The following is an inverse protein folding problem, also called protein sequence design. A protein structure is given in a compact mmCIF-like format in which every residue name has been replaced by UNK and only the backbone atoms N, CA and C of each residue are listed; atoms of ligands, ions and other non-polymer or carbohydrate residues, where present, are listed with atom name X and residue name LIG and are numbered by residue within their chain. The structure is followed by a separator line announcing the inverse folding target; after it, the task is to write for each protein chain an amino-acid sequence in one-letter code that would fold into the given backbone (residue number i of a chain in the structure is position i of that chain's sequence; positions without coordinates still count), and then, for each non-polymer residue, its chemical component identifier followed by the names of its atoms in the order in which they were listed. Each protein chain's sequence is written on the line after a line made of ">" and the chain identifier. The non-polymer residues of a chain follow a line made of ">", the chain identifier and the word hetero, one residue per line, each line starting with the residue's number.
data_IF_647677661802
#
_entry.id   IF_647677661802
#
_cell.length_a   1.000
_cell.length_b   1.000
_cell.length_c   1.000
_cell.angle_alpha   90.00
_cell.angle_beta   90.00
_cell.angle_gamma   90.00
#
_symmetry.space_group_name_H-M   'P 1'
#
loop_
_entity.id
_entity.type
_entity.pdbx_description
1 polymer ?
#
# COMPACT_ATOMS: atom_id res chain seq x y z
N UNK A 1 -41.43 -46.01 -13.45
CA UNK A 1 -39.91 -45.63 -13.91
C UNK A 1 -39.77 -44.62 -14.27
N UNK A 2 -40.68 -43.58 -14.76
CA UNK A 2 -40.45 -42.03 -15.28
C UNK A 2 -40.29 -41.11 -14.13
N UNK A 3 -41.11 -41.44 -12.93
CA UNK A 3 -41.28 -40.20 -11.65
C UNK A 3 -39.49 -40.39 -10.56
N UNK A 4 -38.71 -41.87 -10.88
CA UNK A 4 -38.00 -42.22 -10.11
C UNK A 4 -36.68 -41.47 -10.62
N UNK A 5 -36.45 -41.00 -11.96
CA UNK A 5 -35.79 -40.51 -12.75
C UNK A 5 -35.54 -39.23 -12.67
N UNK A 6 -36.79 -38.87 -12.77
CA UNK A 6 -36.73 -36.93 -12.67
C UNK A 6 -36.46 -36.66 -11.17
N UNK A 7 -36.92 -37.05 -10.10
CA UNK A 7 -36.56 -36.95 -8.58
C UNK A 7 -34.67 -37.30 -8.67
N UNK A 8 -33.82 -38.04 -9.52
CA UNK A 8 -32.45 -38.09 -9.08
C UNK A 8 -32.18 -37.18 -9.82
N UNK A 9 -32.45 -36.69 -11.22
CA UNK A 9 -32.01 -35.64 -11.86
C UNK A 9 -32.04 -34.22 -11.33
N UNK A 10 -33.19 -33.90 -10.50
CA UNK A 10 -33.33 -32.67 -9.57
C UNK A 10 -32.56 -32.69 -8.30
N UNK A 11 -32.60 -33.76 -8.04
CA UNK A 11 -31.45 -33.89 -6.32
C UNK A 11 -30.21 -34.04 -7.03
N UNK A 12 -29.48 -34.45 -8.27
CA UNK A 12 -28.36 -34.11 -8.61
C UNK A 12 -27.80 -32.89 -9.34
N UNK A 13 -28.80 -32.20 -9.75
CA UNK A 13 -29.22 -30.49 -10.39
C UNK A 13 -28.76 -29.75 -8.83
N UNK A 14 -29.40 -29.79 -8.16
CA UNK A 14 -29.16 -29.12 -7.16
C UNK A 14 -27.62 -29.62 -6.44
N UNK A 15 -27.62 -30.46 -5.75
CA UNK A 15 -26.08 -31.25 -6.18
C UNK A 15 -25.39 -29.85 -6.56
N UNK A 16 -25.44 -30.29 -7.58
CA UNK A 16 -24.18 -29.44 -8.89
C UNK A 16 -24.35 -28.20 -8.44
N UNK A 17 -25.70 -27.52 -8.14
CA UNK A 17 -25.52 -25.95 -7.93
C UNK A 17 -24.77 -25.69 -6.65
N UNK A 18 -24.99 -26.41 -5.92
CA UNK A 18 -24.68 -26.17 -4.44
C UNK A 18 -22.85 -26.21 -4.34
N UNK A 19 -22.55 -27.10 -5.25
CA UNK A 19 -21.21 -27.04 -5.06
C UNK A 19 -20.35 -26.22 -6.29
N UNK A 20 -21.16 -25.46 -7.04
CA UNK A 20 -20.73 -24.24 -7.90
C UNK A 20 -20.79 -23.00 -6.89
N UNK A 21 -22.14 -23.07 -6.14
CA UNK A 21 -22.25 -21.62 -5.89
C UNK A 21 -22.03 -20.98 -4.56
N UNK A 22 -20.71 -21.78 -4.04
CA UNK A 22 -19.97 -20.57 -3.07
C UNK A 22 -18.78 -19.84 -3.66
N UNK A 23 -18.88 -18.62 -4.20
CA UNK A 23 -17.97 -17.67 -4.05
C UNK A 23 -16.93 -17.61 -3.31
N UNK A 24 -15.57 -18.23 -2.83
CA UNK A 24 -15.48 -18.61 -1.87
C UNK A 24 -14.18 -17.13 -1.63
N UNK A 25 -14.83 -16.37 -0.88
CA UNK A 25 -14.11 -15.06 -0.72
C UNK A 25 -12.63 -15.38 0.16
N UNK A 26 -11.75 -14.83 -0.47
CA UNK A 26 -10.69 -14.95 -0.84
C UNK A 26 -10.41 -13.62 0.34
N UNK A 27 -9.47 -14.01 1.68
CA UNK A 27 -9.28 -12.69 2.49
C UNK A 27 -8.60 -11.99 2.17
N UNK A 28 -7.85 -12.11 0.94
CA UNK A 28 -7.37 -11.40 0.71
C UNK A 28 -7.75 -9.65 -0.83
N UNK A 29 -8.66 -10.19 -0.83
CA UNK A 29 -9.26 -8.89 -1.83
C UNK A 29 -9.54 -7.83 -1.18
N UNK A 30 -9.08 -6.67 -0.81
CA UNK A 30 -9.31 -5.40 -0.32
C UNK A 30 -10.54 -5.30 -0.85
N UNK A 31 -11.79 -4.63 -0.33
CA UNK A 31 -13.21 -4.65 -0.65
C UNK A 31 -13.05 -3.30 -1.34
N UNK A 32 -13.22 -3.53 -2.53
CA UNK A 32 -13.24 -2.31 -4.11
C UNK A 32 -14.78 -1.11 -3.47
N UNK A 33 -15.32 -1.47 -3.00
CA UNK A 33 -16.67 -0.89 -2.53
C UNK A 33 -16.63 0.30 -1.54
N UNK A 34 -15.49 -0.25 -0.30
CA UNK A 34 -15.49 0.59 0.72
C UNK A 34 -14.36 1.68 0.71
N UNK A 35 -14.49 2.94 0.33
CA UNK A 35 -13.68 4.22 0.56
C UNK A 35 -13.45 3.92 1.97
N UNK A 36 -11.95 3.90 2.31
CA UNK A 36 -11.47 4.35 3.72
C UNK A 36 -10.97 5.58 3.52
N UNK A 37 -10.86 6.81 4.23
CA UNK A 37 -9.97 8.07 4.31
C UNK A 37 -8.80 8.09 5.36
N UNK A 38 -7.65 8.24 4.86
CA UNK A 38 -6.47 7.83 5.87
C UNK A 38 -6.02 9.21 5.79
N UNK A 39 -5.43 9.83 6.95
CA UNK A 39 -4.73 10.57 7.50
C UNK A 39 -3.24 10.41 7.30
N UNK A 40 -2.22 10.63 6.53
CA UNK A 40 -0.95 10.41 6.50
C UNK A 40 -0.04 11.56 7.31
N UNK A 41 0.63 11.11 8.31
CA UNK A 41 1.85 12.47 9.27
C UNK A 41 3.16 11.54 8.62
N UNK A 42 4.02 12.20 8.43
CA UNK A 42 5.52 12.17 8.19
C UNK A 42 5.94 12.61 9.33
N UNK A 43 6.70 11.88 10.15
CA UNK A 43 7.66 12.77 11.16
C UNK A 43 9.15 12.32 10.32
N UNK A 44 9.74 13.34 10.87
CA UNK A 44 11.02 13.52 10.48
C UNK A 44 12.04 13.39 11.40
N UNK A 45 13.19 12.69 11.84
CA UNK A 45 13.82 12.72 13.01
C UNK A 45 15.41 13.10 12.27
N UNK A 46 15.64 14.94 12.08
CA UNK A 46 16.39 15.07 11.74
C UNK A 46 17.14 16.03 12.37
N UNK A 47 17.40 15.99 14.09
CA UNK A 47 18.26 16.75 15.15
C UNK A 47 20.07 16.79 15.13
N UNK A 48 20.19 17.75 15.46
CA UNK A 48 21.82 17.99 16.07
C UNK A 48 22.34 16.72 16.57
N UNK A 49 21.59 16.28 17.00
CA UNK A 49 22.01 15.72 18.39
C UNK A 49 22.47 14.25 18.11
N UNK A 50 21.14 13.74 16.78
CA UNK A 50 21.22 12.95 16.39
C UNK A 50 22.28 12.08 15.11
N UNK A 51 22.14 13.87 14.51
CA UNK A 51 22.99 14.13 13.48
C UNK A 51 23.90 14.99 13.61
N UNK A 52 24.75 14.98 14.64
CA UNK A 52 25.56 16.44 14.88
C UNK A 52 26.98 16.51 13.65
N UNK A 53 27.21 15.57 12.60
CA UNK A 53 28.04 15.74 11.69
C UNK A 53 27.88 16.99 10.63
N UNK A 54 28.45 18.29 10.59
CA UNK A 54 28.09 18.69 9.40
C UNK A 54 26.18 19.30 9.57
N UNK A 55 25.48 19.40 10.87
CA UNK A 55 24.16 20.22 10.94
C UNK A 55 24.13 21.13 10.40
N UNK A 56 23.25 21.18 9.17
CA UNK A 56 23.17 22.64 8.70
C UNK A 56 22.07 23.98 9.37
N UNK A 57 22.56 24.59 10.66
CA UNK A 57 21.91 25.43 11.45
C UNK A 57 22.01 26.92 10.38
N UNK A 58 22.82 27.02 9.39
CA UNK A 58 23.04 28.19 8.46
C UNK A 58 22.71 28.14 7.21
N UNK A 59 22.05 28.95 6.80
CA UNK A 59 21.33 29.08 5.49
C UNK A 59 22.01 27.96 4.19
N UNK A 60 20.83 27.32 3.81
CA UNK A 60 19.33 26.91 4.80
C UNK A 60 19.37 26.20 5.71
N UNK A 61 18.63 26.38 6.72
CA UNK A 61 18.57 25.30 8.44
C UNK A 61 18.25 24.01 7.56
N UNK A 62 18.27 23.45 8.14
CA UNK A 62 18.05 21.67 8.10
C UNK A 62 16.17 21.71 7.55
N UNK A 63 15.73 21.21 6.28
CA UNK A 63 14.20 21.35 6.17
C UNK A 63 13.93 20.32 5.31
N UNK A 64 12.39 20.19 5.02
CA UNK A 64 11.90 18.87 4.08
C UNK A 64 11.35 19.54 2.77
N UNK A 65 11.67 19.19 2.04
CA UNK A 65 10.89 19.47 0.63
C UNK A 65 9.72 19.04 0.90
N UNK A 66 8.13 18.76 0.14
CA UNK A 66 7.17 19.47 0.13
C UNK A 66 7.07 17.59 -0.20
N UNK A 67 5.63 16.58 0.48
CA UNK A 67 5.89 15.35 0.53
C UNK A 67 4.59 15.22 -0.54
N UNK A 68 5.28 14.43 -1.80
CA UNK A 68 4.74 14.31 -3.42
C UNK A 68 3.75 13.09 -3.04
N UNK A 69 2.70 12.83 -3.66
CA UNK A 69 1.84 11.64 -3.51
C UNK A 69 1.93 10.92 -4.46
N UNK A 70 2.92 10.74 -5.16
CA UNK A 70 3.40 9.92 -6.08
C UNK A 70 5.07 8.95 -5.46
N UNK A 71 4.70 7.93 -4.71
CA UNK A 71 5.32 7.01 -3.97
C UNK A 71 6.92 7.13 -4.27
N UNK A 72 7.16 8.31 -4.58
CA UNK A 72 8.91 8.79 -3.95
C UNK A 72 8.66 9.42 -2.88
N UNK A 73 8.99 9.15 -1.70
CA UNK A 73 9.67 10.13 -0.76
C UNK A 73 11.43 9.85 -1.00
N UNK A 74 11.56 10.65 -1.80
CA UNK A 74 13.23 11.33 -1.64
C UNK A 74 13.68 12.49 -0.46
N UNK A 75 13.83 11.80 0.73
CA UNK A 75 14.80 12.62 1.36
C UNK A 75 16.12 12.74 0.75
N UNK A 76 15.43 14.29 0.24
CA UNK A 76 17.26 14.49 -0.39
C UNK A 76 17.82 14.88 0.95
N UNK A 77 19.36 14.53 1.22
CA UNK A 77 19.96 15.51 1.87
C UNK A 77 20.91 16.91 1.12
N UNK A 78 20.01 17.41 1.05
CA UNK A 78 20.43 18.93 0.15
C UNK A 78 21.51 19.03 0.07
N UNK A 79 22.81 18.08 -0.11
CA UNK A 79 24.24 18.54 -0.04
C UNK A 79 24.43 19.54 -0.84
N UNK A 80 24.07 20.88 -1.39
CA UNK A 80 24.60 21.76 -2.31
C UNK A 80 24.40 21.26 -3.68
N UNK A 81 22.82 21.84 -4.10
CA UNK A 81 22.22 22.06 -6.06
C UNK A 81 22.98 20.74 -6.90
N UNK A 82 22.27 20.20 -7.05
CA UNK A 82 22.52 19.29 -8.37
C UNK A 82 23.09 17.53 -8.43
N UNK A 83 22.19 17.26 -7.54
CA UNK A 83 22.95 15.78 -7.72
C UNK A 83 21.51 14.83 -8.04
N UNK A 84 21.03 14.26 -9.16
CA UNK A 84 20.75 13.39 -9.17
C UNK A 84 19.86 12.07 -8.48
N UNK A 85 18.24 12.07 -8.08
CA UNK A 85 17.93 11.08 -7.03
C UNK A 85 18.20 9.99 -6.91
N UNK A 86 19.21 9.17 -7.79
CA UNK A 86 19.62 8.05 -7.70
C UNK A 86 20.75 7.76 -6.67
N UNK A 87 21.04 8.81 -6.03
CA UNK A 87 22.57 8.77 -5.56
C UNK A 87 22.69 8.78 -3.81
N UNK A 88 21.07 8.51 -3.53
CA UNK A 88 21.23 9.13 -2.38
C UNK A 88 20.56 8.30 -1.02
N UNK A 89 20.26 6.87 -1.51
CA UNK A 89 20.60 5.71 -0.75
C UNK A 89 20.92 4.75 -0.63
N UNK A 90 22.07 4.62 -0.27
CA UNK A 90 23.09 3.41 0.22
C UNK A 90 23.30 3.05 1.71
N UNK A 91 23.45 1.84 1.90
CA UNK A 91 23.47 1.95 3.32
C UNK A 91 24.70 2.28 3.76
#
# INVERSE_FOLDING_TARGET
>A
MWVATAWVTVVVAAWLALVRGVPAASPTSCPPEELTVYKVVLDTHWSPRDFPKHYPEWRPPAQWSKLLDTGALAVCQRKYILEPLNSLCHE
#
